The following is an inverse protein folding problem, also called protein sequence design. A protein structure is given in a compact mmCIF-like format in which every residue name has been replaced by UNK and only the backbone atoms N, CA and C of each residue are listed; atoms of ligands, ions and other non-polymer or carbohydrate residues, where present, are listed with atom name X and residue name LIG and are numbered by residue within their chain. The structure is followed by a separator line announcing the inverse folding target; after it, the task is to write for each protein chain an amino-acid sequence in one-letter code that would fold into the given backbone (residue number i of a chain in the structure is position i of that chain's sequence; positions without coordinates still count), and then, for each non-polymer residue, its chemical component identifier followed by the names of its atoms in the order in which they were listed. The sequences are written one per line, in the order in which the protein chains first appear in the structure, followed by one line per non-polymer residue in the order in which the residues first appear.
data_IF_534971760790
#
_entry.id   IF_534971760790
#
_cell.length_a   1.000
_cell.length_b   1.000
_cell.length_c   1.000
_cell.angle_alpha   90.00
_cell.angle_beta   90.00
_cell.angle_gamma   90.00
#
_symmetry.space_group_name_H-M   'P 1'
#
loop_
_entity.id
_entity.type
_entity.pdbx_description
1 polymer ?
#
# COMPACT_ATOMS: atom_id res chain seq x y z
N UNK A 1 -6.34 -6.17 -22.57
CA UNK A 1 -5.88 -6.05 -20.68
C UNK A 1 -7.02 -5.86 -19.99
N UNK A 2 -7.27 -6.72 -19.36
CA UNK A 2 -8.21 -5.88 -17.95
C UNK A 2 -7.44 -5.19 -16.68
N UNK A 3 -8.39 -3.91 -16.49
CA UNK A 3 -7.72 -3.20 -15.68
C UNK A 3 -9.25 -2.91 -14.90
N UNK A 4 -9.07 -2.30 -13.38
CA UNK A 4 -10.40 -1.91 -12.94
C UNK A 4 -10.10 -0.52 -13.00
N UNK A 5 -11.08 0.28 -12.97
CA UNK A 5 -11.47 1.92 -13.03
C UNK A 5 -12.21 2.00 -11.67
N UNK A 6 -11.56 3.32 -11.36
CA UNK A 6 -12.08 4.17 -10.14
C UNK A 6 -12.09 5.19 -10.06
N UNK A 7 -13.08 5.87 -9.54
CA UNK A 7 -14.00 7.46 -9.29
C UNK A 7 -14.09 7.34 -7.73
N UNK A 8 -13.59 8.05 -6.99
CA UNK A 8 -13.25 8.61 -5.76
C UNK A 8 -13.39 10.14 -5.64
N UNK A 9 -14.41 10.21 -4.45
CA UNK A 9 -14.70 11.26 -3.42
C UNK A 9 -13.12 11.86 -2.94
N UNK A 10 -12.55 13.15 -3.91
CA UNK A 10 -11.08 13.45 -2.98
C UNK A 10 -11.60 14.35 -1.54
N UNK A 11 -10.40 14.70 -1.43
CA UNK A 11 -10.49 15.90 -0.10
C UNK A 11 -10.70 16.88 -0.52
N UNK A 12 -10.25 17.29 -1.77
CA UNK A 12 -10.03 18.87 -2.28
C UNK A 12 -8.54 19.79 -1.83
N UNK A 13 -7.96 18.77 -1.75
CA UNK A 13 -6.32 19.58 -1.07
C UNK A 13 -5.44 20.14 -2.43
N UNK A 14 -6.08 21.58 -2.60
CA UNK A 14 -5.50 21.92 -4.02
C UNK A 14 -4.23 22.29 -3.53
N UNK A 15 -2.99 22.73 -2.56
CA UNK A 15 -1.75 22.22 -2.22
C UNK A 15 -1.41 21.24 -2.39
N UNK A 16 -1.96 20.47 -2.45
CA UNK A 16 -1.61 18.92 -3.18
C UNK A 16 -1.82 18.82 -4.47
N UNK A 17 -2.50 19.39 -4.92
CA UNK A 17 -2.93 18.99 -6.77
C UNK A 17 -2.13 19.63 -7.16
N UNK A 18 -1.59 21.19 -6.57
CA UNK A 18 -0.63 21.64 -7.39
C UNK A 18 0.97 21.75 -7.24
N UNK A 19 1.04 20.47 -6.06
CA UNK A 19 2.54 20.08 -5.51
C UNK A 19 3.06 21.61 -4.53
N UNK A 20 2.56 22.42 -4.39
CA UNK A 20 3.00 23.28 -3.25
C UNK A 20 3.82 22.93 -2.13
N UNK A 21 3.62 21.69 -1.95
CA UNK A 21 4.27 20.78 -0.63
C UNK A 21 4.84 19.49 -1.73
N UNK A 22 5.90 18.86 -1.32
CA UNK A 22 5.95 17.63 -1.88
C UNK A 22 5.72 16.27 -0.59
N UNK A 23 4.56 15.29 -0.38
CA UNK A 23 4.13 14.68 0.40
C UNK A 23 4.90 13.25 0.40
N UNK A 24 4.90 12.58 1.33
CA UNK A 24 6.02 11.15 1.56
C UNK A 24 5.73 10.76 0.20
N UNK A 25 4.20 10.23 -0.09
CA UNK A 25 3.99 9.32 -1.15
C UNK A 25 4.51 10.00 -2.73
N UNK A 26 4.81 10.81 -3.03
CA UNK A 26 5.36 11.52 -4.05
C UNK A 26 7.04 11.69 -4.45
N UNK A 27 7.01 11.40 -5.69
CA UNK A 27 8.57 11.38 -6.26
C UNK A 27 9.05 12.48 -6.78
N UNK A 28 10.20 13.22 -6.24
CA UNK A 28 10.13 14.75 -6.75
C UNK A 28 10.86 14.81 -7.76
N UNK A 29 11.87 13.61 -8.18
CA UNK A 29 12.29 13.91 -9.69
C UNK A 29 11.24 13.49 -10.89
N UNK A 30 9.94 12.96 -10.46
CA UNK A 30 8.98 12.66 -11.78
C UNK A 30 7.55 13.88 -11.29
N UNK A 31 7.85 15.11 -10.17
CA UNK A 31 6.83 15.80 -10.49
C UNK A 31 6.62 17.12 -11.80
N UNK A 32 8.10 17.16 -12.42
CA UNK A 32 7.81 17.21 -13.71
C UNK A 32 7.07 16.46 -15.29
N UNK A 33 6.37 15.27 -14.50
CA UNK A 33 5.80 15.10 -15.70
C UNK A 33 4.40 14.76 -15.75
N UNK A 34 3.50 15.62 -14.27
CA UNK A 34 2.54 15.94 -13.45
C UNK A 34 1.87 16.75 -15.00
N UNK A 35 0.46 16.60 -15.83
CA UNK A 35 -0.23 17.96 -16.73
C UNK A 35 -0.92 18.93 -15.75
N UNK A 36 -0.64 19.94 -15.70
CA UNK A 36 -1.53 20.56 -15.30
C UNK A 36 -2.62 21.44 -16.82
N UNK A 37 -3.75 20.73 -16.85
CA UNK A 37 -4.92 21.09 -16.97
C UNK A 37 -5.70 22.38 -16.91
N UNK A 38 -5.84 22.54 -15.95
CA UNK A 38 -6.73 24.38 -15.33
C UNK A 38 -5.66 24.20 -13.76
N UNK A 39 -5.88 25.51 -13.48
CA UNK A 39 -5.30 26.03 -12.53
C UNK A 39 -5.79 27.60 -11.92
N UNK A 40 -7.29 27.41 -11.50
CA UNK A 40 -7.94 29.01 -11.71
C UNK A 40 -8.05 29.33 -10.29
N UNK A 41 -8.07 30.92 -9.78
CA UNK A 41 -8.48 31.29 -8.88
C UNK A 41 -9.84 31.43 -8.62
N UNK A 42 -10.02 30.27 -7.32
CA UNK A 42 -11.19 29.64 -6.94
C UNK A 42 -12.37 30.94 -6.33
N UNK A 43 -11.65 31.78 -6.13
CA UNK A 43 -12.38 33.38 -5.75
C UNK A 43 -12.39 34.07 -6.67
N UNK A 44 -11.65 33.96 -7.91
CA UNK A 44 -12.25 34.58 -9.11
C UNK A 44 -13.39 33.79 -10.03
N UNK A 45 -13.01 33.08 -9.97
CA UNK A 45 -14.11 31.64 -10.36
C UNK A 45 -16.04 31.88 -9.34
N UNK A 46 -15.60 32.53 -8.44
CA UNK A 46 -17.08 32.48 -7.51
C UNK A 46 -17.50 33.53 -8.03
N UNK A 47 -16.59 34.80 -8.62
CA UNK A 47 -16.97 36.10 -8.81
C UNK A 47 -18.02 36.11 -10.26
N UNK A 48 -17.40 35.28 -11.02
CA UNK A 48 -17.48 34.91 -12.94
C UNK A 48 -19.02 34.17 -12.73
N UNK A 49 -19.32 33.15 -11.63
CA UNK A 49 -20.23 32.66 -11.91
C UNK A 49 -21.68 33.03 -11.10
N UNK A 50 -21.09 33.51 -9.86
CA UNK A 50 -22.52 34.01 -9.25
C UNK A 50 -22.66 35.77 -8.88
N UNK A 51 -21.46 36.79 -9.31
CA UNK A 51 -21.88 38.18 -9.01
C UNK A 51 -22.81 38.74 -9.37
N UNK A 52 -23.38 38.52 -10.96
CA UNK A 52 -24.96 38.77 -11.35
C UNK A 52 -25.74 38.46 -10.76
N UNK A 53 -25.72 36.73 -10.05
CA UNK A 53 -26.96 36.77 -9.44
C UNK A 53 -26.58 37.36 -8.00
N UNK A 54 -26.12 37.66 -7.37
CA UNK A 54 -25.84 38.41 -6.57
C UNK A 54 -26.37 40.06 -6.19
N UNK A 55 -26.24 40.17 -7.14
CA UNK A 55 -26.90 41.60 -7.63
C UNK A 55 -28.11 41.73 -8.16
N UNK A 56 -29.03 40.59 -8.90
CA UNK A 56 -30.10 40.26 -8.89
C UNK A 56 -30.69 39.98 -7.76
N UNK A 57 -30.41 39.19 -6.61
CA UNK A 57 -30.94 38.93 -5.15
C UNK A 57 -31.00 40.17 -4.30
N UNK A 58 -29.88 40.90 -3.68
CA UNK A 58 -29.52 41.94 -3.81
C UNK A 58 -30.71 43.39 -3.84
N UNK A 59 -31.37 43.49 -5.50
CA UNK A 59 -32.20 44.20 -5.54
C UNK A 59 -33.49 44.55 -4.46
N UNK A 60 -33.92 45.56 -3.99
CA UNK A 60 -34.71 45.96 -3.09
C UNK A 60 -34.41 45.13 -1.81
N UNK A 61 -33.55 44.28 -1.07
CA UNK A 61 -32.97 43.50 -0.01
C UNK A 61 -32.62 45.13 0.72
N UNK A 62 -32.88 44.89 2.23
CA UNK A 62 -32.23 45.65 3.53
C UNK A 62 -30.84 45.45 3.30
N UNK A 63 -30.09 46.38 3.52
CA UNK A 63 -28.49 45.92 3.81
C UNK A 63 -28.17 44.66 5.00
N UNK A 64 -29.15 44.81 6.09
CA UNK A 64 -28.48 42.92 6.75
C UNK A 64 -28.68 41.75 6.46
N UNK A 65 -29.41 42.06 5.15
CA UNK A 65 -29.88 40.89 4.15
C UNK A 65 -29.41 40.71 2.79
N UNK A 66 -28.08 41.92 2.19
CA UNK A 66 -27.68 41.71 1.29
C UNK A 66 -26.74 40.65 1.52
N UNK A 67 -25.78 40.10 0.63
CA UNK A 67 -25.11 39.31 0.38
C UNK A 67 -23.82 40.13 -0.46
N UNK A 68 -22.88 40.41 0.15
CA UNK A 68 -21.69 41.42 0.07
C UNK A 68 -20.75 40.34 -0.67
N UNK A 69 -20.34 39.08 -0.01
CA UNK A 69 -19.45 37.97 -1.08
C UNK A 69 -20.16 36.74 -0.39
N UNK A 70 -20.49 36.12 -1.97
CA UNK A 70 -20.91 34.87 -1.82
C UNK A 70 -20.28 33.65 -1.60
N UNK A 71 -18.66 34.00 -1.84
CA UNK A 71 -17.86 33.20 -1.88
C UNK A 71 -17.64 32.85 -0.01
N UNK A 72 -17.28 34.00 0.82
CA UNK A 72 -17.58 33.43 2.53
C UNK A 72 -18.82 33.57 3.06
N UNK A 73 -19.92 33.47 2.08
CA UNK A 73 -21.57 33.16 2.86
C UNK A 73 -21.58 31.41 2.45
N UNK A 74 -21.05 30.97 1.22
CA UNK A 74 -20.59 29.70 1.49
C UNK A 74 -19.83 28.75 2.57
N UNK A 75 -18.29 29.56 2.17
CA UNK A 75 -17.07 29.32 3.51
C UNK A 75 -17.80 29.22 4.70
N UNK A 76 -17.95 29.70 4.90
CA UNK A 76 -19.14 29.97 6.85
C UNK A 76 -20.12 29.51 6.78
N UNK A 77 -21.06 28.73 5.78
CA UNK A 77 -22.44 28.30 6.10
C UNK A 77 -21.44 26.42 6.05
N UNK A 78 -22.50 25.89 6.51
CA UNK A 78 -22.28 24.27 6.80
C UNK A 78 -23.46 23.35 5.55
N UNK A 79 -23.66 23.91 4.44
CA UNK A 79 -24.89 23.49 3.98
C UNK A 79 -24.12 22.88 2.84
N UNK A 80 -23.18 23.83 2.23
CA UNK A 80 -22.76 23.34 0.92
C UNK A 80 -21.12 24.07 1.03
N UNK A 81 -20.57 23.20 0.46
CA UNK A 81 -18.81 23.18 0.37
C UNK A 81 -18.63 24.03 -1.24
N UNK A 82 -17.33 24.42 -0.84
CA UNK A 82 -16.84 25.31 -1.45
C UNK A 82 -16.54 24.98 -2.91
N UNK A 83 -16.43 23.95 -3.26
CA UNK A 83 -15.99 22.89 -4.40
C UNK A 83 -16.09 21.48 -3.37
N UNK A 84 -16.02 20.83 -4.70
CA UNK A 84 -15.21 18.99 -4.84
C UNK A 84 -14.71 18.47 -5.67
N UNK A 85 -13.81 17.41 -5.20
CA UNK A 85 -13.04 16.49 -5.93
C UNK A 85 -13.52 15.80 -6.13
N UNK A 86 -12.93 15.00 -7.39
CA UNK A 86 -13.46 13.41 -7.86
C UNK A 86 -11.90 13.44 -8.25
N UNK A 87 -11.41 12.11 -8.21
CA UNK A 87 -10.22 11.52 -8.76
C UNK A 87 -10.64 10.20 -9.73
N UNK A 88 -9.91 10.22 -10.64
CA UNK A 88 -10.06 9.39 -11.46
C UNK A 88 -8.94 8.59 -11.72
N UNK A 89 -8.89 7.11 -11.65
CA UNK A 89 -7.77 5.64 -11.96
C UNK A 89 -8.39 4.81 -12.61
N UNK A 90 -7.24 4.54 -13.13
CA UNK A 90 -7.33 3.04 -14.05
C UNK A 90 -6.14 1.99 -13.52
N UNK A 91 -6.38 0.75 -13.03
CA UNK A 91 -5.81 -0.37 -12.47
C UNK A 91 -5.21 0.42 -10.76
N UNK A 92 -3.85 -0.17 -10.64
CA UNK A 92 -3.10 0.32 -9.44
C UNK A 92 -2.00 0.10 -9.32
N UNK A 93 -1.13 0.18 -8.24
CA UNK A 93 0.60 0.45 -8.60
C UNK A 93 1.65 -1.20 -9.06
N UNK A 94 0.22 -2.52 -8.86
CA UNK A 94 0.86 -3.61 -9.33
C UNK A 94 0.68 -4.05 -10.88
N UNK A 95 -1.00 -3.20 -11.76
CA UNK A 95 -1.05 -3.53 -12.98
C UNK A 95 -0.98 -1.85 -13.89
N UNK A 96 -0.34 -1.00 -13.07
CA UNK A 96 -0.52 0.53 -14.26
C UNK A 96 0.78 1.39 -13.14
N UNK A 97 1.73 0.62 -12.84
CA UNK A 97 2.64 1.94 -11.82
C UNK A 97 2.95 2.78 -13.28
N UNK A 98 3.55 4.05 -12.91
CA UNK A 98 3.90 4.60 -12.99
C UNK A 98 5.63 4.80 -13.94
N UNK A 99 5.28 5.22 -15.14
CA UNK A 99 6.54 4.45 -15.76
C UNK A 99 6.98 2.97 -16.44
N UNK A 100 5.67 2.32 -16.54
CA UNK A 100 5.29 0.99 -16.88
C UNK A 100 4.58 1.67 -18.56
N UNK A 101 4.88 0.35 -19.07
CA UNK A 101 4.49 1.17 -20.87
C UNK A 101 2.32 0.56 -20.20
N UNK A 102 2.20 -0.09 -19.35
CA UNK A 102 1.21 0.18 -19.07
C UNK A 102 0.22 1.58 -17.98
N UNK A 103 0.99 1.93 -17.20
CA UNK A 103 0.62 3.39 -16.52
C UNK A 103 0.79 4.54 -17.96
N UNK A 104 1.73 4.35 -18.99
CA UNK A 104 1.67 5.90 -20.01
C UNK A 104 0.44 5.44 -20.74
N UNK A 105 0.28 3.84 -20.95
CA UNK A 105 -1.47 3.87 -21.73
C UNK A 105 -2.26 4.36 -20.69
N UNK A 106 -2.84 4.34 -19.55
CA UNK A 106 -3.59 4.77 -18.07
C UNK A 106 -3.29 6.28 -18.92
N UNK A 107 -2.19 6.91 -18.38
CA UNK A 107 -2.12 8.50 -19.03
C UNK A 107 -2.61 8.91 -20.23
N UNK A 108 -2.56 7.64 -21.08
CA UNK A 108 -2.99 8.39 -22.25
C UNK A 108 -4.74 8.03 -22.36
N UNK A 109 -5.57 7.15 -21.46
CA UNK A 109 -6.97 6.83 -21.41
C UNK A 109 -7.13 8.36 -20.71
N UNK A 110 -6.62 8.55 -19.66
CA UNK A 110 -6.66 9.42 -18.89
C UNK A 110 -6.82 11.18 -19.35
N UNK A 111 -5.80 11.54 -19.92
CA UNK A 111 -5.49 12.73 -20.96
C UNK A 111 -6.59 12.66 -22.00
N UNK A 112 -7.04 11.67 -22.23
CA UNK A 112 -8.48 11.56 -23.66
C UNK A 112 -9.63 12.02 -23.20
N UNK A 113 -9.88 11.42 -21.80
CA UNK A 113 -10.89 11.14 -21.17
C UNK A 113 -11.07 12.70 -20.44
N UNK A 114 -10.10 13.29 -20.07
CA UNK A 114 -10.45 14.88 -19.26
C UNK A 114 -10.81 16.07 -20.41
N UNK A 115 -10.46 15.77 -22.01
CA UNK A 115 -10.51 16.90 -22.65
C UNK A 115 -12.27 17.20 -22.99
N UNK A 116 -13.50 16.31 -22.88
CA UNK A 116 -14.34 16.55 -23.01
C UNK A 116 -15.70 16.91 -21.70
N UNK A 117 -14.38 16.31 -20.63
CA UNK A 117 -14.99 16.38 -19.21
C UNK A 117 -16.48 17.76 -18.52
N UNK A 118 -15.88 18.72 -19.06
CA UNK A 118 -16.41 20.12 -18.80
C UNK A 118 -18.09 20.50 -19.49
N UNK A 119 -17.38 19.70 -20.75
CA UNK A 119 -18.74 19.57 -22.15
C UNK A 119 -19.99 18.67 -21.47
N UNK A 120 -19.37 17.72 -20.73
CA UNK A 120 -20.31 16.64 -20.30
C UNK A 120 -20.90 17.02 -19.10
N UNK A 121 -20.01 17.61 -18.65
CA UNK A 121 -20.22 18.13 -17.03
C UNK A 121 -20.73 19.45 -17.12
N UNK A 122 -21.42 20.57 -17.89
CA UNK A 122 -22.02 21.80 -17.52
C UNK A 122 -22.04 22.33 -16.60
N UNK A 123 -22.70 21.59 -15.52
CA UNK A 123 -23.15 22.44 -14.46
C UNK A 123 -22.27 21.92 -13.16
N UNK A 124 -21.39 21.61 -13.72
CA UNK A 124 -19.76 21.32 -12.36
C UNK A 124 -18.85 22.23 -13.07
N UNK A 125 -18.83 23.05 -13.04
CA UNK A 125 -17.62 24.29 -13.28
C UNK A 125 -16.23 23.92 -12.64
N UNK A 126 -15.33 23.01 -13.61
CA UNK A 126 -14.18 22.94 -13.39
C UNK A 126 -13.07 24.07 -13.03
N UNK A 127 -12.45 24.46 -11.96
CA UNK A 127 -11.50 25.13 -12.05
C UNK A 127 -9.97 24.88 -11.36
N UNK A 128 -9.86 23.82 -11.04
CA UNK A 128 -8.83 22.72 -11.07
C UNK A 128 -8.78 21.61 -11.46
N UNK A 129 -7.72 21.22 -12.27
CA UNK A 129 -7.65 20.22 -12.82
C UNK A 129 -6.40 19.11 -13.24
N UNK A 130 -5.67 17.93 -12.76
CA UNK A 130 -4.68 17.91 -12.65
C UNK A 130 -4.09 16.09 -12.83
N UNK A 131 -3.19 16.02 -13.89
CA UNK A 131 -2.79 14.65 -14.03
C UNK A 131 -1.36 14.07 -13.44
N UNK A 132 -1.28 13.61 -12.57
CA UNK A 132 -0.66 13.05 -11.30
C UNK A 132 0.26 12.14 -11.78
N UNK A 133 1.79 12.12 -12.53
CA UNK A 133 2.34 10.93 -12.78
C UNK A 133 3.67 10.68 -11.60
N UNK A 134 3.66 11.21 -10.30
CA UNK A 134 5.02 11.53 -9.41
C UNK A 134 4.16 10.09 -8.18
N UNK A 135 3.22 9.87 -8.41
CA UNK A 135 3.17 9.19 -7.31
C UNK A 135 3.39 7.58 -7.97
N UNK A 136 2.69 6.47 -7.19
CA UNK A 136 2.94 5.28 -7.09
C UNK A 136 2.08 4.58 -8.75
N UNK A 137 0.98 5.37 -9.33
CA UNK A 137 0.11 4.97 -9.82
C UNK A 137 -0.63 6.58 -10.87
N UNK A 138 -0.46 6.49 -12.36
CA UNK A 138 -1.29 7.84 -12.82
C UNK A 138 -2.87 7.76 -12.36
N UNK A 139 -2.95 9.35 -12.16
CA UNK A 139 -4.46 9.53 -11.42
C UNK A 139 -4.69 10.94 -11.57
N UNK A 140 -6.28 11.25 -12.32
CA UNK A 140 -6.57 12.48 -12.65
C UNK A 140 -7.29 13.28 -11.35
N UNK A 141 -7.29 14.42 -10.91
CA UNK A 141 -8.08 15.31 -10.05
C UNK A 141 -8.58 16.59 -10.89
N UNK A 142 -9.94 16.34 -10.32
CA UNK A 142 -10.53 17.24 -11.36
C UNK A 142 -11.68 17.95 -9.86
N UNK A 143 -10.85 18.84 -9.83
CA UNK A 143 -11.77 20.23 -8.74
C UNK A 143 -12.69 20.90 -9.61
N UNK A 144 -14.04 20.86 -8.87
CA UNK A 144 -15.37 21.66 -9.08
C UNK A 144 -15.86 22.15 -8.50
N UNK A 145 -16.84 23.72 -9.14
CA UNK A 145 -17.86 24.38 -8.19
C UNK A 145 -19.51 23.55 -8.79
N UNK A 146 -20.30 23.19 -8.34
CA UNK A 146 -21.24 22.53 -8.49
C UNK A 146 -22.37 23.21 -8.70
N UNK A 147 -23.08 24.06 -9.82
CA UNK A 147 -23.77 25.12 -9.44
C UNK A 147 -24.83 24.81 -10.45
N UNK A 148 -26.21 25.76 -9.89
CA UNK A 148 -27.55 25.41 -10.93
C UNK A 148 -27.94 27.27 -11.41
N UNK A 149 -28.70 27.34 -12.32
CA UNK A 149 -29.03 28.50 -12.81
C UNK A 149 -30.73 28.63 -12.80
N UNK A 150 -31.47 29.37 -13.04
CA UNK A 150 -32.46 29.75 -13.07
C UNK A 150 -33.71 28.87 -11.54
N UNK A 151 -33.21 28.74 -10.67
CA UNK A 151 -33.45 28.24 -9.31
C UNK A 151 -34.93 28.95 -9.08
N UNK A 152 -35.88 28.49 -8.85
CA UNK A 152 -37.34 29.01 -8.26
C UNK A 152 -38.01 29.46 -7.46
N UNK A 153 -36.59 28.56 -6.41
CA UNK A 153 -36.96 28.90 -5.09
C UNK A 153 -36.75 29.70 -4.26
N UNK A 154 -36.53 29.64 -2.96
CA UNK A 154 -35.57 30.93 -2.10
C UNK A 154 -34.55 30.79 -2.45
N UNK A 155 -34.38 31.93 -2.00
CA UNK A 155 -32.45 32.25 -2.29
C UNK A 155 -32.32 33.05 -4.03
N UNK A 156 -30.91 32.80 -4.36
CA UNK A 156 -30.67 33.40 -5.68
C UNK A 156 -30.65 32.35 -6.51
N UNK A 157 -30.85 32.92 -7.72
CA UNK A 157 -31.11 31.95 -8.86
C UNK A 157 -30.01 31.33 -9.62
N UNK A 158 -28.64 31.56 -9.39
CA UNK A 158 -27.84 30.76 -9.36
C UNK A 158 -27.23 30.78 -8.34
N UNK A 159 -26.61 29.80 -7.66
CA UNK A 159 -26.42 28.90 -6.76
C UNK A 159 -25.62 27.61 -6.76
N UNK A 160 -25.04 27.33 -5.73
CA UNK A 160 -23.75 26.21 -5.51
C UNK A 160 -25.01 25.28 -4.94
N UNK A 161 -24.90 24.46 -5.59
CA UNK A 161 -25.34 22.71 -5.22
C UNK A 161 -25.10 21.42 -5.69
N UNK A 162 -24.60 21.00 -5.08
CA UNK A 162 -24.34 19.58 -5.68
C UNK A 162 -25.54 18.85 -6.13
N UNK A 163 -26.53 18.78 -4.93
CA UNK A 163 -27.89 17.57 -5.36
C UNK A 163 -28.40 18.38 -6.70
N UNK A 164 -28.55 19.69 -6.77
CA UNK A 164 -29.53 19.68 -8.27
C UNK A 164 -28.36 20.20 -9.35
N UNK A 165 -27.11 20.37 -9.53
CA UNK A 165 -26.10 20.62 -10.28
C UNK A 165 -26.22 19.00 -10.82
N UNK A 166 -26.27 17.94 -10.36
CA UNK A 166 -25.77 16.38 -10.61
C UNK A 166 -27.59 16.53 -11.00
N UNK A 167 -28.67 16.74 -10.35
CA UNK A 167 -30.04 16.47 -11.30
C UNK A 167 -29.99 17.11 -12.66
N UNK A 168 -29.62 18.39 -13.18
CA UNK A 168 -30.08 19.05 -14.10
C UNK A 168 -28.99 18.23 -15.17
N UNK A 169 -28.31 16.82 -14.31
CA UNK A 169 -27.74 15.92 -15.72
C UNK A 169 -28.07 14.60 -15.72
N UNK A 170 -29.33 14.69 -14.71
CA UNK A 170 -29.94 13.73 -14.52
C UNK A 170 -30.25 12.84 -13.62
N UNK A 171 -29.12 12.68 -12.82
CA UNK A 171 -28.90 11.52 -11.81
C UNK A 171 -29.85 12.10 -10.48
N UNK A 172 -30.94 11.46 -10.34
CA UNK A 172 -31.89 11.50 -9.39
C UNK A 172 -31.82 11.25 -8.10
N UNK A 173 -30.77 10.37 -7.63
CA UNK A 173 -30.82 9.59 -6.31
C UNK A 173 -32.07 8.58 -6.10
N UNK A 174 -31.73 8.32 -5.38
CA UNK A 174 -32.72 6.96 -5.15
C UNK A 174 -32.68 6.49 -3.42
N UNK A 175 -32.07 6.60 -2.78
CA UNK A 175 -31.41 6.06 -1.38
C UNK A 175 -30.15 6.23 -0.95
N UNK A 176 -29.54 6.01 0.56
CA UNK A 176 -28.39 6.68 0.45
C UNK A 176 -27.21 5.98 0.50
N UNK A 177 -27.21 4.95 -0.26
CA UNK A 177 -26.20 4.07 -0.94
C UNK A 177 -26.22 4.52 -2.47
N UNK A 178 -27.92 5.10 -3.27
CA UNK A 178 -27.27 5.09 -4.61
C UNK A 178 -28.02 6.66 -4.61
N UNK A 179 -26.99 7.92 -4.21
CA UNK A 179 -27.29 8.97 -4.60
C UNK A 179 -26.84 9.50 -5.34
N UNK A 180 -27.50 11.24 -5.83
CA UNK A 180 -26.88 11.99 -7.29
C UNK A 180 -25.40 11.54 -7.67
N UNK A 181 -24.43 11.77 -6.62
CA UNK A 181 -22.79 11.68 -7.04
C UNK A 181 -22.61 10.38 -6.83
N UNK A 182 -23.16 8.95 -6.46
CA UNK A 182 -22.65 7.87 -6.65
C UNK A 182 -23.50 7.32 -8.39
N UNK A 183 -24.31 8.15 -8.53
CA UNK A 183 -25.00 7.50 -9.79
C UNK A 183 -24.15 8.04 -10.90
N UNK A 184 -23.52 9.64 -10.56
CA UNK A 184 -22.76 10.53 -11.76
C UNK A 184 -21.32 9.81 -11.86
N UNK A 185 -20.75 9.48 -10.25
CA UNK A 185 -19.30 8.70 -10.43
C UNK A 185 -19.38 7.18 -11.27
N UNK A 186 -20.68 6.34 -11.19
CA UNK A 186 -20.45 5.20 -11.68
C UNK A 186 -20.89 5.77 -13.76
N UNK A 187 -21.61 6.65 -13.79
CA UNK A 187 -21.82 7.32 -15.48
C UNK A 187 -20.29 7.77 -15.68
N UNK A 188 -19.38 8.62 -14.95
CA UNK A 188 -18.18 9.09 -15.54
C UNK A 188 -17.45 7.65 -15.43
N UNK A 189 -17.35 6.61 -14.92
CA UNK A 189 -16.33 5.72 -14.76
C UNK A 189 -16.76 4.82 -15.72
N UNK A 190 -18.06 4.44 -16.17
CA UNK A 190 -18.66 4.37 -17.55
C UNK A 190 -17.91 4.36 -19.08
N UNK A 191 -17.93 5.77 -18.96
CA UNK A 191 -17.55 7.09 -19.81
C UNK A 191 -15.78 6.73 -19.93
N UNK A 192 -15.33 6.71 -18.70
CA UNK A 192 -13.63 6.14 -18.72
C UNK A 192 -13.71 4.79 -19.64
N UNK A 193 -14.42 4.02 -19.05
CA UNK A 193 -14.26 2.38 -19.32
C UNK A 193 -14.76 2.67 -21.18
N UNK A 194 -15.02 3.46 -21.72
CA UNK A 194 -16.14 3.06 -23.33
C UNK A 194 -14.41 4.01 -23.61
N UNK A 195 -13.74 4.70 -23.14
CA UNK A 195 -12.44 5.05 -23.69
C UNK A 195 -11.34 4.36 -23.49
N UNK A 196 -10.77 3.58 -22.41
CA UNK A 196 -10.22 2.69 -22.12
C UNK A 196 -10.06 1.46 -23.08
N UNK A 197 -10.96 1.28 -23.37
CA UNK A 197 -11.35 -0.05 -24.45
C UNK A 197 -11.21 0.67 -25.77
N UNK A 198 -10.78 1.94 -26.33
CA UNK A 198 -10.36 2.23 -27.53
C UNK A 198 -8.82 1.67 -27.18
N UNK A 199 -8.27 1.89 -26.15
CA UNK A 199 -7.02 1.69 -26.02
C UNK A 199 -6.79 0.37 -25.42
N UNK A 200 -7.55 -1.17 -26.01
CA UNK A 200 -7.36 -2.41 -25.49
C UNK A 200 -7.26 -2.38 -24.05
N UNK A 201 -8.03 -1.92 -23.34
CA UNK A 201 -8.24 -2.11 -21.43
C UNK A 201 -9.35 -2.44 -21.34
N UNK A 202 -9.87 -3.58 -20.94
CA UNK A 202 -11.41 -4.25 -21.07
C UNK A 202 -11.45 -3.35 -18.76
N UNK A 203 -12.70 -2.57 -18.88
CA UNK A 203 -13.09 -2.60 -17.49
C UNK A 203 -13.62 -3.81 -16.51
N UNK A 204 -12.56 -4.43 -16.01
CA UNK A 204 -12.68 -5.28 -14.73
C UNK A 204 -13.61 -4.78 -13.28
N UNK A 205 -15.04 -5.41 -13.28
CA UNK A 205 -15.90 -5.11 -12.05
C UNK A 205 -15.65 -6.03 -11.21
N UNK A 206 -14.40 -5.77 -9.72
CA UNK A 206 -14.07 -6.62 -8.96
C UNK A 206 -15.52 -6.76 -7.74
N UNK A 207 -16.53 -6.11 -7.53
CA UNK A 207 -17.54 -6.26 -7.34
C UNK A 207 -17.58 -5.67 -5.55
N UNK A 208 -16.27 -5.54 -5.16
CA UNK A 208 -15.45 -5.32 -3.80
C UNK A 208 -15.83 -3.77 -3.59
N UNK A 209 -17.21 -3.71 -2.59
CA UNK A 209 -17.24 -2.41 -2.52
C UNK A 209 -15.99 -1.74 -1.32
N UNK A 210 -15.05 -2.10 -1.51
CA UNK A 210 -13.26 -1.08 -0.85
C UNK A 210 -13.79 -0.16 -0.22
N UNK A 211 -14.05 0.27 1.04
CA UNK A 211 -14.39 1.63 1.50
C UNK A 211 -12.60 2.28 1.05
N UNK A 212 -12.73 3.52 0.49
CA UNK A 212 -11.70 4.29 0.03
C UNK A 212 -11.41 4.86 1.32
N UNK A 213 -10.16 4.41 1.46
CA UNK A 213 -9.31 4.78 2.89
C UNK A 213 -8.69 5.77 2.72
N UNK A 214 -8.38 7.31 2.96
CA UNK A 214 -7.70 8.19 3.26
C UNK A 214 -6.31 7.86 3.09
N UNK A 215 -5.10 8.38 2.92
CA UNK A 215 -4.27 8.24 3.16
C UNK A 215 -3.66 7.38 4.09
N UNK A 216 -3.66 8.21 5.23
CA UNK A 216 -3.36 8.04 6.73
C UNK A 216 -3.84 6.26 7.15
N UNK A 217 -5.36 6.39 6.66
CA UNK A 217 -5.71 5.29 7.18
C UNK A 217 -5.37 3.82 6.27
N UNK A 218 -5.20 3.84 4.79
CA UNK A 218 -4.92 3.25 4.44
C UNK A 218 -2.96 2.68 4.53
N UNK A 219 -2.11 3.74 5.09
CA UNK A 219 -1.21 3.27 5.32
C UNK A 219 -1.14 2.81 6.64
N UNK A 220 -1.92 2.98 7.76
CA UNK A 220 -2.51 2.25 8.98
C UNK A 220 -2.97 0.95 8.47
N UNK A 221 -3.79 0.58 7.47
CA UNK A 221 -3.91 -0.92 7.41
C UNK A 221 -2.76 -1.90 6.35
N UNK A 222 -2.44 -1.27 5.42
CA UNK A 222 -0.69 -1.91 5.67
C UNK A 222 0.04 -1.94 6.32
N UNK A 223 0.12 -1.15 7.34
CA UNK A 223 1.09 -1.23 8.46
C UNK A 223 0.82 -2.60 9.92
N UNK A 224 -0.45 -2.30 9.39
CA UNK A 224 -1.58 -3.50 10.57
C UNK A 224 -1.03 -4.92 9.47
N UNK A 225 -0.87 -4.86 8.44
CA UNK A 225 -0.64 -6.18 7.56
C UNK A 225 1.20 -6.85 7.61
N UNK A 226 1.77 -5.88 8.15
CA UNK A 226 3.19 -5.56 7.99
C UNK A 226 3.53 -6.27 9.28
N UNK A 227 3.17 -5.85 10.54
CA UNK A 227 2.82 -5.95 11.48
C UNK A 227 2.65 -7.16 12.02
N UNK A 228 1.37 -7.75 11.25
CA UNK A 228 0.88 -9.34 11.68
C UNK A 228 1.42 -10.25 11.13
N UNK A 229 2.40 -9.60 10.14
CA UNK A 229 3.02 -11.00 8.79
C UNK A 229 4.59 -11.19 9.83
N UNK A 230 4.98 -9.53 10.38
CA UNK A 230 5.91 -9.55 11.07
C UNK A 230 5.99 -10.77 12.74
N UNK A 231 5.15 -10.51 12.85
CA UNK A 231 4.35 -11.46 14.57
C UNK A 231 4.58 -12.59 13.62
N UNK A 232 3.74 -13.31 13.15
CA UNK A 232 3.89 -14.47 12.64
C UNK A 232 5.44 -15.66 12.13
N UNK A 233 6.07 -14.37 11.61
CA UNK A 233 7.51 -14.35 11.52
C UNK A 233 8.27 -14.77 12.61
N UNK A 234 7.96 -13.49 13.59
CA UNK A 234 8.84 -13.93 14.95
C UNK A 234 8.41 -15.54 16.34
N UNK A 235 6.75 -15.83 15.65
CA UNK A 235 6.50 -17.06 16.47
C UNK A 235 7.24 -18.02 15.74
N UNK A 236 7.36 -18.20 14.29
CA UNK A 236 7.83 -18.81 13.93
C UNK A 236 9.82 -19.14 14.23
N UNK A 237 10.02 -18.14 14.05
CA UNK A 237 11.78 -18.30 14.37
C UNK A 237 11.89 -18.75 16.15
N UNK A 238 10.88 -18.05 16.96
CA UNK A 238 10.87 -18.59 18.19
C UNK A 238 11.46 -20.18 18.35
N UNK A 239 10.02 -20.72 17.90
CA UNK A 239 9.65 -21.76 18.01
C UNK A 239 11.55 -23.03 17.35
N UNK A 240 11.57 -22.42 16.09
CA UNK A 240 13.39 -22.94 15.31
C UNK A 240 14.05 -22.15 16.67
N UNK A 241 14.36 -21.84 17.05
CA UNK A 241 15.39 -21.52 18.30
C UNK A 241 14.95 -22.08 19.49
N UNK A 242 14.05 -22.60 19.35
CA UNK A 242 13.29 -23.31 21.10
C UNK A 242 13.58 -24.80 20.69
N UNK A 243 13.68 -25.54 19.16
CA UNK A 243 14.11 -26.64 18.73
C UNK A 243 15.20 -26.84 18.86
N UNK A 244 16.05 -25.75 18.29
CA UNK A 244 17.83 -26.05 18.32
C UNK A 244 17.91 -25.59 19.58
N UNK A 245 17.53 -24.90 20.43
CA UNK A 245 18.27 -25.32 21.74
C UNK A 245 18.07 -26.33 22.68
N UNK A 246 16.92 -27.50 22.60
CA UNK A 246 16.90 -28.13 22.79
C UNK A 246 18.33 -29.68 22.09
N UNK A 247 18.26 -29.76 20.62
CA UNK A 247 19.05 -30.51 20.16
C UNK A 247 20.55 -30.03 20.49
N UNK A 248 20.48 -28.54 20.81
CA UNK A 248 22.14 -28.40 21.38
C UNK A 248 22.32 -28.94 23.03
N UNK A 249 21.25 -29.30 23.62
CA UNK A 249 21.19 -30.14 24.85
C UNK A 249 21.72 -31.89 24.95
N UNK A 250 21.06 -32.32 24.00
CA UNK A 250 20.87 -33.34 23.67
C UNK A 250 22.44 -33.59 22.99
N UNK A 251 22.98 -33.06 21.99
CA UNK A 251 24.02 -32.96 21.54
C UNK A 251 25.11 -32.88 22.89
N UNK A 252 25.16 -32.02 23.49
CA UNK A 252 26.09 -31.51 24.74
C UNK A 252 25.71 -32.79 26.05
N UNK A 253 24.89 -33.95 25.84
CA UNK A 253 24.59 -35.54 26.99
C UNK A 253 25.90 -36.17 25.96
N UNK A 254 25.34 -36.46 24.78
CA UNK A 254 25.84 -36.99 23.87
C UNK A 254 27.77 -36.91 24.26
N UNK A 255 28.03 -35.99 23.85
CA UNK A 255 29.48 -34.89 23.83
C UNK A 255 30.17 -36.13 25.01
N UNK A 256 29.05 -35.60 26.18
CA UNK A 256 29.52 -35.94 27.79
C UNK A 256 29.44 -37.47 28.17
N UNK A 257 28.94 -38.48 27.22
CA UNK A 257 28.84 -39.81 27.51
C UNK A 257 30.28 -40.66 26.58
N UNK A 258 30.04 -39.62 25.66
CA UNK A 258 31.87 -40.26 24.46
C UNK A 258 32.86 -39.83 25.32
N UNK A 259 33.22 -38.63 26.08
CA UNK A 259 34.31 -38.10 26.73
C UNK A 259 34.26 -39.09 27.75
N UNK A 260 33.57 -39.78 28.60
CA UNK A 260 33.67 -40.71 29.44
C UNK A 260 33.67 -42.07 29.22
N UNK A 261 33.15 -42.24 28.33
CA UNK A 261 33.61 -43.75 27.45
C UNK A 261 34.74 -44.13 26.33
N UNK A 262 35.41 -42.69 26.44
CA UNK A 262 37.10 -42.40 25.52
C UNK A 262 38.19 -42.00 26.92
N UNK A 263 37.70 -42.04 27.99
CA UNK A 263 38.82 -42.17 29.39
C UNK A 263 38.28 -43.33 29.75
N UNK A 264 37.49 -44.14 29.68
CA UNK A 264 37.37 -45.63 30.23
C UNK A 264 37.98 -46.11 29.41
N UNK A 265 37.94 -46.61 28.09
CA UNK A 265 38.62 -47.07 26.84
C UNK A 265 40.22 -46.84 27.34
N UNK A 266 41.06 -45.11 27.35
CA UNK A 266 41.60 -45.04 27.92
C UNK A 266 42.49 -45.93 29.16
N UNK A 267 41.85 -45.98 30.42
CA UNK A 267 41.89 -46.56 31.43
C UNK A 267 42.38 -48.52 31.26
N UNK A 268 41.33 -48.73 30.45
CA UNK A 268 41.55 -50.00 29.94
C UNK A 268 42.74 -50.32 29.30
N UNK A 269 43.45 -49.91 27.97
CA UNK A 269 44.46 -49.49 27.44
C UNK A 269 45.51 -49.50 28.38
N UNK A 270 45.64 -48.86 29.15
CA UNK A 270 46.31 -48.59 30.20
C UNK A 270 46.48 -49.49 31.21
N UNK A 271 45.59 -50.26 31.62
CA UNK A 271 45.77 -51.44 32.57
C UNK A 271 46.50 -52.87 31.67
N UNK A 272 45.69 -52.64 30.21
CA UNK A 272 46.55 -53.68 29.38
C UNK A 272 47.98 -53.71 29.12
N UNK A 273 48.76 -52.62 28.64
CA UNK A 273 49.83 -52.23 28.42
C UNK A 273 50.58 -52.97 30.01
N UNK A 274 50.26 -52.59 30.87
CA UNK A 274 50.54 -52.88 32.02
C UNK A 274 50.76 -54.11 32.38
N UNK A 275 49.74 -55.12 32.01
CA UNK A 275 49.54 -56.56 32.06
C UNK A 275 50.55 -57.04 30.94
N UNK A 276 50.43 -56.50 29.88
CA UNK A 276 51.25 -57.25 28.16
C UNK A 276 53.01 -57.02 29.18
N UNK A 277 53.43 -55.88 29.59
CA UNK A 277 55.05 -55.71 30.39
C UNK A 277 55.38 -56.51 31.63
N UNK A 278 53.89 -56.87 32.30
CA UNK A 278 54.16 -57.55 33.02
C UNK A 278 54.10 -59.36 32.97
N UNK A 279 53.68 -59.55 32.01
CA UNK A 279 53.94 -61.01 31.61
C UNK A 279 55.33 -61.19 30.57
N UNK A 280 55.39 -60.25 29.95
CA UNK A 280 56.76 -60.02 29.21
C UNK A 280 57.86 -60.13 29.87
N UNK A 281 57.80 -59.30 31.05
CA UNK A 281 58.70 -59.97 32.16
C UNK A 281 58.58 -60.91 32.77
N UNK A 282 57.57 -61.44 33.12
CA UNK A 282 57.63 -63.27 33.58
C UNK A 282 58.23 -64.01 32.47
N UNK A 283 57.93 -63.71 30.98
CA UNK A 283 58.35 -64.10 29.94
C UNK A 283 59.71 -64.80 29.92
N UNK A 284 60.59 -63.45 29.96
CA UNK A 284 61.74 -63.46 30.06
C UNK A 284 62.64 -63.43 31.14
N UNK A 285 62.25 -64.00 32.82
CA UNK A 285 62.45 -64.91 33.37
C UNK A 285 62.23 -66.48 33.49
N UNK A 286 61.41 -66.12 32.84
CA UNK A 286 61.06 -68.20 32.40
C UNK A 286 62.26 -68.48 31.69
N UNK A 287 62.24 -68.11 30.44
CA UNK A 287 63.50 -68.17 29.35
C UNK A 287 64.74 -68.10 29.78
N UNK A 288 65.23 -67.15 31.08
CA UNK A 288 66.60 -67.09 31.65
C UNK A 288 66.33 -68.47 32.39
N UNK A 289 65.79 -68.73 33.37
CA UNK A 289 65.46 -70.22 34.13
C UNK A 289 65.43 -71.24 33.26
N UNK A 290 64.82 -71.56 31.88
CA UNK A 290 64.94 -72.67 30.82
C UNK A 290 66.89 -72.71 30.55
N UNK A 291 67.24 -71.42 30.46
CA UNK A 291 68.45 -71.93 29.95
C UNK A 291 69.27 -72.63 30.68
N UNK A 292 69.37 -71.87 32.13
CA UNK A 292 70.19 -72.07 33.07
C UNK A 292 69.24 -73.80 33.61
N UNK A 293 68.65 -74.15 33.23
CA UNK A 293 68.38 -75.55 33.32
C UNK A 293 68.45 -76.88 31.83
N UNK A 294 69.06 -76.03 30.87
CA UNK A 294 69.35 -76.93 29.59
C UNK A 294 70.43 -77.84 30.04
N UNK A 295 71.45 -76.94 30.50
CA UNK A 295 72.83 -78.00 30.17
C UNK A 295 72.23 -78.83 31.65
N UNK A 296 71.46 -78.92 32.53
CA UNK A 296 71.57 -79.85 33.57
C UNK A 296 70.91 -81.43 32.76
N UNK A 297 70.00 -80.84 32.04
CA UNK A 297 68.62 -81.85 31.46
C UNK A 297 69.64 -82.10 30.11
N UNK A 298 70.64 -81.75 30.13
CA UNK A 298 71.36 -82.06 28.71
C UNK A 298 72.35 -83.41 29.40
N UNK A 299 72.67 -83.40 30.27
CA UNK A 299 73.71 -83.55 31.52
C UNK A 299 72.77 -85.01 31.50
N UNK A 300 71.56 -85.36 32.13
CA UNK A 300 70.55 -86.14 32.76
C UNK A 300 70.34 -87.07 31.75
N UNK A 301 70.24 -86.67 30.17
CA UNK A 301 70.14 -87.32 29.09
C UNK A 301 71.42 -88.22 28.57
N UNK A 302 72.33 -87.77 29.24
CA UNK A 302 73.37 -88.74 28.76
C UNK A 302 74.15 -90.17 29.48
N UNK A 303 73.00 -89.97 31.02
CA UNK A 303 73.40 -91.16 31.66
C UNK A 303 72.39 -92.45 31.31
#
# INVERSE_FOLDING_TARGET
MKRTISGMIGTGSLAHNRRDFIAENVDPDRVQLNICYRNENLKEVYKELFDEAVERYNVGKRKDRQITNYYEKIRQGKQEKLFHEVIFQIGNREDTAVGTEEGDLAVKVLNEYVKDFQKRNPTLRVFSCYLHQDEATPHLHIDFIPYVTGWKGKGMDTRVSLKQALKSLGFQGGNKHDTEMNQWINHEKEVLAEIAKQYGIEWEQKGTHEEHLDVYNFKKKERKKEVQALEQEKEYLTAENEGLALQIVESREDIQLLKESKEQALRDKKAAEKRAETAEKQLKSLEERREQLQPIMDNVSKE
#
